data_IF_109779820575
#
_entry.id   IF_109779820575
#
_cell.length_a   1.000
_cell.length_b   1.000
_cell.length_c   1.000
_cell.angle_alpha   90.00
_cell.angle_beta   90.00
_cell.angle_gamma   90.00
#
_symmetry.space_group_name_H-M   'P 1'
#
loop_
_entity.id
_entity.type
_entity.pdbx_description
1 polymer ?
#
# COMPACT_ATOMS: atom_id res chain seq x y z
N UNK A 1 3.57 35.92 35.77
CA UNK A 1 2.19 36.11 34.78
C UNK A 1 1.64 36.71 33.69
N UNK A 2 1.04 35.69 33.06
CA UNK A 2 0.98 35.92 31.64
C UNK A 2 0.15 36.94 31.24
N UNK A 3 0.17 37.95 30.17
CA UNK A 3 -0.54 38.90 29.59
C UNK A 3 -1.99 38.49 29.18
N UNK A 4 -2.95 38.87 29.00
CA UNK A 4 -3.96 39.09 28.57
C UNK A 4 -3.91 38.50 27.17
N UNK A 5 -3.11 39.60 26.46
CA UNK A 5 -2.81 38.99 24.64
C UNK A 5 -1.86 37.93 24.86
N UNK A 6 -1.12 37.47 25.58
CA UNK A 6 -0.97 36.22 25.93
C UNK A 6 -1.39 34.55 25.88
N UNK A 7 -2.60 35.24 26.62
CA UNK A 7 -3.72 34.54 26.68
C UNK A 7 -4.68 34.42 25.21
N UNK A 8 -4.98 35.18 25.42
CA UNK A 8 -5.65 35.29 23.95
C UNK A 8 -5.01 34.43 22.87
N UNK A 9 -3.69 34.54 22.06
CA UNK A 9 -2.59 33.93 21.52
C UNK A 9 -2.52 32.20 21.52
N UNK A 10 -2.69 31.98 22.88
CA UNK A 10 -2.52 30.86 23.23
C UNK A 10 -4.08 29.64 23.26
N UNK A 11 -4.82 30.40 23.39
CA UNK A 11 -6.43 29.89 23.25
C UNK A 11 -6.44 29.85 21.71
N UNK A 12 -6.22 30.68 20.55
CA UNK A 12 -6.41 30.60 19.38
C UNK A 12 -5.76 29.69 19.10
N UNK A 13 -4.38 29.35 18.93
CA UNK A 13 -3.61 28.50 18.56
C UNK A 13 -4.22 26.87 19.43
N UNK A 14 -4.22 27.22 20.26
CA UNK A 14 -5.40 25.88 21.24
C UNK A 14 -6.30 25.16 20.50
N UNK A 15 -7.57 26.35 19.75
CA UNK A 15 -8.27 25.85 18.75
C UNK A 15 -7.89 25.21 17.56
N UNK A 16 -7.05 26.00 16.65
CA UNK A 16 -6.11 25.61 15.68
C UNK A 16 -5.84 24.05 15.69
N UNK A 17 -5.50 23.85 16.58
CA UNK A 17 -4.46 22.68 16.53
C UNK A 17 -5.68 21.23 16.95
N UNK A 18 -6.67 21.82 17.98
CA UNK A 18 -7.94 20.79 18.21
C UNK A 18 -8.63 20.58 17.20
N UNK A 19 -8.73 21.46 16.44
CA UNK A 19 -9.90 21.47 15.02
C UNK A 19 -9.62 20.88 13.82
N UNK A 20 -7.94 21.25 13.38
CA UNK A 20 -7.40 20.79 12.22
C UNK A 20 -6.96 19.28 12.18
N UNK A 21 -7.42 18.16 12.22
CA UNK A 21 -6.66 16.65 12.15
C UNK A 21 -6.72 16.34 11.15
N UNK A 22 -5.84 15.18 10.97
CA UNK A 22 -5.96 14.24 9.80
C UNK A 22 -7.16 14.07 9.17
N UNK A 23 -7.97 13.45 9.95
CA UNK A 23 -9.44 12.98 9.69
C UNK A 23 -10.67 13.47 8.78
N UNK A 24 -9.38 15.18 8.67
CA UNK A 24 -10.54 16.20 8.36
C UNK A 24 -10.28 16.06 7.08
N UNK A 25 -9.56 15.33 6.22
CA UNK A 25 -9.26 15.75 4.66
C UNK A 25 -8.23 15.11 4.40
N UNK A 26 -7.36 14.72 5.08
CA UNK A 26 -5.88 14.09 4.29
C UNK A 26 -5.56 12.48 4.98
N UNK A 27 -4.89 11.61 3.71
CA UNK A 27 -4.64 10.52 4.18
C UNK A 27 -3.02 10.33 3.76
N UNK A 28 -2.67 9.79 4.40
CA UNK A 28 -0.95 9.35 4.75
C UNK A 28 -1.14 8.05 3.77
N UNK A 29 -1.72 6.99 3.40
CA UNK A 29 -1.58 6.06 3.45
C UNK A 29 -1.37 6.10 1.69
N UNK A 30 -1.98 6.94 1.27
CA UNK A 30 -1.77 7.65 0.01
C UNK A 30 -0.15 8.14 -0.45
N UNK A 31 -0.06 8.86 0.58
CA UNK A 31 1.51 9.39 0.28
C UNK A 31 2.51 8.40 1.01
N UNK A 32 2.25 7.43 1.74
CA UNK A 32 3.15 6.00 1.75
C UNK A 32 2.67 5.29 0.59
N UNK A 33 1.86 4.93 0.13
CA UNK A 33 1.83 3.84 -1.33
C UNK A 33 2.73 4.47 -2.31
N UNK A 34 2.45 5.75 -2.29
CA UNK A 34 3.38 6.33 -3.37
C UNK A 34 4.81 6.21 -3.08
N UNK A 35 4.67 6.22 -2.37
CA UNK A 35 6.44 6.62 -2.08
C UNK A 35 6.72 4.97 -2.29
N UNK A 36 5.83 3.91 -2.38
CA UNK A 36 6.79 2.48 -1.97
C UNK A 36 6.47 2.40 -3.68
N UNK A 37 5.46 2.75 -4.79
CA UNK A 37 5.52 2.84 -6.04
C UNK A 37 6.98 3.29 -6.32
N UNK A 38 7.48 4.25 -5.96
CA UNK A 38 8.62 5.14 -6.45
C UNK A 38 9.84 4.31 -6.02
N UNK A 39 10.17 2.97 -5.33
CA UNK A 39 11.09 1.79 -5.30
C UNK A 39 11.18 0.76 -6.31
N UNK A 40 9.64 0.76 -7.16
CA UNK A 40 9.27 -0.08 -8.17
C UNK A 40 9.92 0.48 -9.70
N UNK A 41 10.89 1.02 -9.52
CA UNK A 41 11.10 2.09 -10.86
C UNK A 41 12.42 0.91 -12.00
N UNK A 42 11.96 -0.67 -11.51
CA UNK A 42 12.86 -1.06 -12.21
C UNK A 42 11.85 -2.22 -13.37
N UNK A 43 11.83 -2.25 -14.58
CA UNK A 43 11.43 -2.39 -16.10
C UNK A 43 11.37 -3.81 -15.88
N UNK A 44 11.79 -4.83 -14.71
CA UNK A 44 11.23 -6.47 -14.54
C UNK A 44 9.88 -6.36 -14.17
N UNK A 45 9.35 -5.16 -13.54
CA UNK A 45 8.22 -4.95 -12.65
C UNK A 45 7.21 -4.93 -14.06
N UNK A 46 7.08 -4.39 -14.91
CA UNK A 46 6.36 -4.22 -16.17
C UNK A 46 6.43 -4.97 -17.54
N UNK A 47 7.73 -5.19 -17.22
CA UNK A 47 8.60 -5.60 -18.98
C UNK A 47 8.26 -4.82 -19.86
N UNK A 48 8.27 -5.50 -21.32
CA UNK A 48 8.70 -4.78 -22.16
C UNK A 48 7.03 -4.09 -22.44
N UNK A 49 7.15 -3.22 -24.10
CA UNK A 49 5.85 -3.26 -24.43
C UNK A 49 5.34 -4.24 -25.26
N UNK A 50 4.03 -4.18 -25.09
CA UNK A 50 2.93 -5.29 -25.65
C UNK A 50 2.87 -5.40 -27.42
N UNK A 51 3.08 -6.66 -28.03
CA UNK A 51 3.11 -6.72 -28.99
C UNK A 51 2.18 -5.87 -30.23
N UNK A 52 1.04 -6.28 -29.50
CA UNK A 52 -0.64 -5.44 -29.99
C UNK A 52 -0.30 -3.68 -30.05
N UNK A 53 0.74 -3.57 -29.32
CA UNK A 53 0.48 -1.89 -28.77
C UNK A 53 -0.57 -1.26 -27.53
N UNK A 54 -1.38 -2.49 -27.01
CA UNK A 54 -2.54 -2.34 -25.73
C UNK A 54 -1.55 -2.66 -24.45
N UNK A 55 -2.20 -4.24 -24.41
CA UNK A 55 -1.81 -4.80 -23.24
C UNK A 55 -1.18 -6.41 -23.81
N UNK A 56 -0.51 -6.94 -22.51
CA UNK A 56 -0.40 -8.65 -22.53
C UNK A 56 -1.08 -9.27 -22.06
N UNK A 57 -1.68 -10.47 -23.36
CA UNK A 57 -2.62 -11.05 -23.37
C UNK A 57 -2.15 -12.78 -22.70
N UNK A 58 -1.24 -13.40 -23.28
CA UNK A 58 -0.67 -14.50 -23.35
C UNK A 58 0.92 -14.44 -22.71
N UNK A 59 1.21 -13.84 -22.67
CA UNK A 59 2.95 -13.24 -22.27
C UNK A 59 2.83 -13.01 -20.68
N UNK A 60 4.13 -13.85 -20.09
CA UNK A 60 4.00 -13.69 -19.02
C UNK A 60 5.23 -12.48 -18.34
N UNK A 61 5.26 -11.86 -18.75
CA UNK A 61 6.07 -10.66 -18.71
C UNK A 61 6.41 -9.42 -17.57
N UNK A 62 5.26 -9.21 -17.15
CA UNK A 62 4.59 -8.76 -16.05
C UNK A 62 4.70 -9.24 -14.30
N UNK A 63 4.62 -8.41 -13.60
CA UNK A 63 4.93 -8.81 -12.24
C UNK A 63 3.72 -9.54 -11.33
N UNK A 64 2.34 -8.90 -11.91
CA UNK A 64 1.35 -9.63 -12.10
C UNK A 64 0.87 -11.06 -12.01
N UNK A 65 1.45 -11.85 -13.40
CA UNK A 65 1.34 -13.19 -14.15
C UNK A 65 2.45 -13.81 -12.75
N UNK A 66 2.99 -13.16 -12.12
CA UNK A 66 4.23 -14.31 -11.49
C UNK A 66 3.44 -13.99 -10.18
N UNK A 67 2.99 -12.98 -9.58
CA UNK A 67 1.56 -13.26 -8.77
C UNK A 67 0.63 -14.23 -8.72
N UNK A 68 0.32 -14.68 -9.89
CA UNK A 68 -0.77 -15.20 -10.54
C UNK A 68 -0.50 -16.40 -10.29
N UNK A 69 0.92 -16.57 -10.48
CA UNK A 69 1.18 -18.17 -10.50
C UNK A 69 1.80 -18.82 -8.77
N UNK A 70 2.05 -17.86 -8.06
CA UNK A 70 2.15 -17.74 -6.65
C UNK A 70 1.19 -18.13 -6.43
N UNK A 71 -0.12 -17.87 -6.38
CA UNK A 71 -1.36 -17.44 -5.95
C UNK A 71 -1.98 -19.37 -6.60
N UNK A 72 -1.99 -19.76 -7.75
CA UNK A 72 -1.74 -21.29 -7.89
C UNK A 72 -1.50 -22.02 -7.07
N UNK A 73 -0.08 -21.92 -6.50
CA UNK A 73 0.61 -22.92 -5.85
C UNK A 73 -0.18 -22.60 -4.51
N UNK A 74 -0.33 -21.76 -3.90
CA UNK A 74 -0.85 -21.34 -2.33
C UNK A 74 -2.67 -21.94 -2.27
N UNK A 75 -3.41 -21.77 -3.26
CA UNK A 75 -4.90 -22.23 -3.42
C UNK A 75 -4.86 -23.94 -3.33
N UNK A 76 -3.92 -24.56 -3.59
CA UNK A 76 -3.48 -26.23 -3.69
C UNK A 76 -3.95 -26.34 -2.25
N UNK A 77 -4.86 -27.44 -1.82
CA UNK A 77 -4.71 -27.86 -0.91
C UNK A 77 -3.67 -28.55 -0.14
N UNK A 78 -3.08 -28.42 0.62
CA UNK A 78 -2.39 -29.02 1.83
C UNK A 78 -2.71 -30.55 2.59
N UNK A 79 -2.03 -31.30 2.49
CA UNK A 79 -2.25 -32.27 3.08
C UNK A 79 -1.93 -32.90 4.57
N UNK A 80 -2.42 -33.83 5.16
CA UNK A 80 -2.01 -34.42 6.58
C UNK A 80 -1.93 -33.50 7.53
N UNK A 81 -0.93 -33.31 7.92
CA UNK A 81 -0.86 -32.15 9.14
C UNK A 81 0.01 -30.87 8.68
N UNK A 82 0.60 -30.91 7.50
CA UNK A 82 0.78 -29.52 6.80
C UNK A 82 -0.10 -27.79 7.10
N UNK A 83 0.99 -27.34 7.33
CA UNK A 83 0.29 -25.82 7.39
C UNK A 83 0.13 -25.40 6.09
N UNK A 84 -0.90 -24.62 6.32
CA UNK A 84 -1.38 -23.51 4.74
C UNK A 84 -0.58 -22.21 4.90
N UNK A 85 -1.02 -22.01 3.96
CA UNK A 85 -0.16 -20.25 3.56
C UNK A 85 -0.53 -19.10 4.85
N UNK A 86 -2.04 -19.41 4.70
CA UNK A 86 -2.66 -18.31 5.43
C UNK A 86 -1.93 -18.32 6.87
N UNK A 87 -1.73 -19.93 7.41
CA UNK A 87 -0.96 -20.29 9.14
C UNK A 87 0.08 -19.81 8.82
N UNK A 88 1.15 -19.91 8.00
CA UNK A 88 2.86 -19.57 8.28
C UNK A 88 2.55 -17.85 7.91
N UNK A 89 1.84 -16.89 7.09
CA UNK A 89 2.52 -15.99 6.52
C UNK A 89 0.69 -14.88 6.93
N UNK A 90 0.07 -15.21 7.22
CA UNK A 90 -1.30 -14.30 7.58
C UNK A 90 -1.93 -13.67 6.55
N UNK A 91 -2.61 -12.83 6.31
CA UNK A 91 -3.33 -12.09 5.26
C UNK A 91 -2.27 -10.82 4.55
N UNK A 92 -1.20 -10.44 5.03
CA UNK A 92 0.18 -9.36 4.56
C UNK A 92 0.61 -9.64 3.36
N UNK A 93 0.43 -11.60 3.31
CA UNK A 93 1.14 -11.98 2.27
C UNK A 93 0.02 -11.90 0.91
N UNK A 94 -0.85 -11.67 0.67
CA UNK A 94 -1.56 -12.14 -0.32
C UNK A 94 -2.41 -10.65 -1.01
N UNK A 95 -2.68 -9.83 0.70
CA UNK A 95 -2.72 -8.21 0.24
C UNK A 95 -2.36 -7.20 -0.09
#
# INVERSE_FOLDING_TARGET
MISYSQQAMIAREGDLLTRERLCCGLSIFEVILNRIKSYLDDPVWTGPSPANGIIHVDECSEFHRLCSALQFVYCIPVTGTEYTIEELFGEGFIK
#
